data_IF_019515971112
#
_entry.id   IF_019515971112
#
_cell.length_a   1.000
_cell.length_b   1.000
_cell.length_c   1.000
_cell.angle_alpha   90.00
_cell.angle_beta   90.00
_cell.angle_gamma   90.00
#
_symmetry.space_group_name_H-M   'P 1'
#
loop_
_entity.id
_entity.type
_entity.pdbx_description
1 polymer ?
#
# COMPACT_ATOMS: atom_id res chain seq x y z
N UNK A 1 0.17 -28.28 -6.27
CA UNK A 1 0.67 -27.46 -5.53
C UNK A 1 -0.60 -26.39 -5.78
N UNK A 2 -1.26 -26.48 -4.59
CA UNK A 2 -2.92 -25.32 -4.85
C UNK A 2 -2.60 -23.97 -4.98
N UNK A 3 -3.73 -23.57 -5.87
CA UNK A 3 -3.86 -21.74 -5.71
C UNK A 3 -4.25 -20.87 -4.31
N UNK A 4 -4.74 -21.98 -3.53
CA UNK A 4 -5.28 -21.79 -2.56
C UNK A 4 -4.43 -21.76 -1.39
N UNK A 5 -3.51 -21.99 -1.28
CA UNK A 5 -2.39 -22.53 -0.22
C UNK A 5 -1.52 -20.73 0.27
N UNK A 6 -1.92 -20.06 -0.82
CA UNK A 6 -1.18 -18.44 -0.47
C UNK A 6 -2.32 -18.05 0.76
N UNK A 7 -3.90 -18.22 0.24
CA UNK A 7 -5.11 -17.68 0.93
C UNK A 7 -4.60 -18.04 2.24
N UNK A 8 -4.61 -19.65 2.40
CA UNK A 8 -4.71 -19.98 3.72
C UNK A 8 -3.19 -19.72 4.64
N UNK A 9 -2.00 -19.67 4.30
CA UNK A 9 -1.07 -18.75 4.63
C UNK A 9 -1.48 -17.81 5.07
N UNK A 10 -1.80 -16.92 4.65
CA UNK A 10 -2.49 -15.65 5.00
C UNK A 10 -3.47 -15.68 6.25
N UNK A 11 -4.74 -16.19 6.40
CA UNK A 11 -5.50 -16.54 7.15
C UNK A 11 -4.64 -17.39 8.65
N UNK A 12 -3.77 -17.89 8.27
CA UNK A 12 -3.09 -19.05 9.27
C UNK A 12 -2.07 -17.43 10.55
N UNK A 13 -1.62 -16.81 9.29
CA UNK A 13 -0.40 -15.89 9.75
C UNK A 13 -1.53 -14.56 10.50
N UNK A 14 -2.38 -14.57 10.10
CA UNK A 14 -3.01 -12.95 10.35
C UNK A 14 -3.79 -12.98 11.91
N UNK A 15 -4.34 -14.79 11.73
CA UNK A 15 -4.95 -14.91 12.90
C UNK A 15 -4.44 -16.12 14.11
N UNK A 16 -3.16 -16.14 13.25
CA UNK A 16 -2.52 -17.38 14.59
C UNK A 16 -1.61 -16.31 15.46
N UNK A 17 -2.03 -16.75 16.56
CA UNK A 17 -0.94 -16.69 18.06
C UNK A 17 -1.87 -15.50 18.62
N UNK A 18 -2.82 -14.79 18.23
CA UNK A 18 -3.54 -13.44 19.02
C UNK A 18 -4.73 -13.54 19.25
N UNK A 19 -5.69 -13.58 20.85
CA UNK A 19 -7.19 -13.39 20.66
C UNK A 19 -7.74 -12.47 20.36
N UNK A 20 -6.84 -11.33 19.86
CA UNK A 20 -7.22 -10.20 19.44
C UNK A 20 -7.41 -9.96 18.05
N UNK A 21 -7.48 -11.08 17.12
CA UNK A 21 -6.97 -11.11 15.09
C UNK A 21 -7.93 -10.32 14.49
N UNK A 22 -7.55 -10.02 12.94
CA UNK A 22 -8.72 -9.29 12.52
C UNK A 22 -10.04 -10.32 12.47
N UNK A 23 -10.75 -9.03 11.90
CA UNK A 23 -12.43 -9.55 11.84
C UNK A 23 -12.40 -11.04 10.90
N UNK A 24 -13.03 -12.16 10.96
CA UNK A 24 -13.26 -13.25 10.65
C UNK A 24 -14.07 -12.79 9.20
N UNK A 25 -15.30 -11.50 9.31
CA UNK A 25 -15.35 -11.61 7.30
C UNK A 25 -13.87 -10.51 6.61
N UNK A 26 -13.46 -10.17 7.11
CA UNK A 26 -12.64 -9.41 6.66
C UNK A 26 -11.35 -10.70 6.16
N UNK A 27 -11.25 -11.55 6.76
CA UNK A 27 -10.64 -12.59 6.63
C UNK A 27 -10.83 -13.37 4.98
N UNK A 28 -12.23 -13.83 5.45
CA UNK A 28 -12.95 -14.89 4.41
C UNK A 28 -13.18 -13.88 3.05
N UNK A 29 -13.08 -12.36 3.63
CA UNK A 29 -13.00 -11.86 2.29
C UNK A 29 -12.56 -11.71 0.78
N UNK A 30 -10.86 -11.57 1.94
CA UNK A 30 -9.90 -11.66 1.38
C UNK A 30 -9.27 -12.65 0.78
N UNK A 31 -9.71 -14.15 1.46
CA UNK A 31 -8.96 -15.91 1.18
C UNK A 31 -10.28 -15.46 -0.03
N UNK A 32 -11.41 -14.73 -0.42
CA UNK A 32 -12.34 -15.31 -1.02
C UNK A 32 -12.82 -16.74 -1.24
N UNK A 33 -13.00 -16.52 0.43
CA UNK A 33 -14.16 -18.13 0.91
C UNK A 33 -15.45 -17.20 1.51
N UNK A 34 -16.64 -18.31 1.19
CA UNK A 34 -17.73 -17.90 1.45
C UNK A 34 -17.71 -17.55 3.03
N UNK A 35 -18.61 -16.83 3.72
CA UNK A 35 -19.05 -17.22 5.13
C UNK A 35 -20.39 -18.01 5.37
N UNK A 36 -21.25 -18.37 4.41
CA UNK A 36 -22.50 -19.27 4.20
C UNK A 36 -23.34 -19.03 4.69
N UNK A 37 -24.29 -19.41 4.00
CA UNK A 37 -25.87 -19.27 4.70
C UNK A 37 -26.50 -17.74 4.72
N UNK A 38 -26.70 -17.67 6.06
CA UNK A 38 -27.54 -15.86 6.20
C UNK A 38 -26.25 -14.96 6.10
N UNK A 39 -24.98 -15.51 6.68
CA UNK A 39 -24.01 -14.34 7.44
C UNK A 39 -23.52 -13.58 6.20
N UNK A 40 -23.03 -14.28 4.87
CA UNK A 40 -22.93 -14.00 3.36
C UNK A 40 -23.99 -12.72 2.97
N UNK A 41 -25.28 -12.42 3.56
CA UNK A 41 -26.27 -11.52 3.41
C UNK A 41 -25.87 -10.28 4.29
N UNK A 42 -25.37 -10.90 5.81
CA UNK A 42 -25.77 -9.66 6.74
C UNK A 42 -24.48 -9.11 7.09
N UNK A 43 -23.23 -9.78 6.98
CA UNK A 43 -21.67 -9.27 7.20
C UNK A 43 -21.44 -8.74 5.59
N UNK A 44 -21.37 -7.50 6.05
CA UNK A 44 -20.70 -6.63 4.85
C UNK A 44 -19.40 -6.12 4.90
N UNK A 45 -18.75 -5.76 3.62
CA UNK A 45 -17.59 -5.42 3.66
C UNK A 45 -16.88 -4.20 4.75
N UNK A 46 -16.10 -4.48 5.54
CA UNK A 46 -15.87 -3.42 6.55
C UNK A 46 -14.52 -2.25 6.43
N UNK A 47 -14.28 -1.38 5.62
CA UNK A 47 -13.33 -0.97 4.95
C UNK A 47 -12.43 -1.29 6.04
N UNK A 48 -12.47 -0.62 7.75
CA UNK A 48 -11.42 -0.40 8.84
C UNK A 48 -11.04 -1.56 8.60
N UNK A 49 -11.86 -3.30 9.01
CA UNK A 49 -11.34 -4.28 8.84
C UNK A 49 -10.44 -4.98 7.82
N UNK A 50 -10.96 -4.54 6.58
CA UNK A 50 -10.18 -4.71 5.36
C UNK A 50 -8.42 -4.05 5.37
N UNK A 51 -8.24 -2.75 6.14
CA UNK A 51 -6.35 -1.95 5.95
C UNK A 51 -6.47 -2.55 7.54
N UNK A 52 -6.94 -2.95 8.11
CA UNK A 52 -6.33 -3.36 9.50
C UNK A 52 -6.00 -4.65 9.05
N UNK A 53 -6.38 -5.66 8.22
CA UNK A 53 -5.86 -6.98 7.76
C UNK A 53 -4.59 -6.76 6.64
N UNK A 54 -5.05 -5.86 6.16
CA UNK A 54 -4.37 -5.36 4.83
C UNK A 54 -2.84 -5.41 5.49
N UNK A 55 -2.35 -4.69 6.14
CA UNK A 55 -1.32 -4.09 7.46
C UNK A 55 -0.88 -5.03 7.91
N UNK A 56 -1.63 -5.72 8.74
CA UNK A 56 -0.85 -6.98 9.01
C UNK A 56 -0.53 -7.68 8.09
N UNK A 57 -0.91 -8.33 7.13
CA UNK A 57 0.03 -9.59 5.84
C UNK A 57 0.53 -8.12 5.75
N UNK A 58 0.53 -7.31 5.25
CA UNK A 58 2.41 -6.79 5.15
C UNK A 58 3.35 -6.61 6.12
N UNK A 59 2.98 -7.42 6.97
CA UNK A 59 3.91 -7.38 7.77
C UNK A 59 4.13 -6.23 8.99
N UNK A 60 3.41 -5.20 8.39
CA UNK A 60 3.19 -4.30 9.74
C UNK A 60 3.30 -4.45 11.31
N UNK A 61 4.26 -3.87 12.34
CA UNK A 61 4.25 -4.01 13.67
C UNK A 61 2.93 -3.69 14.42
N UNK A 62 1.74 -4.41 14.46
CA UNK A 62 0.41 -4.38 15.31
C UNK A 62 0.67 -3.28 16.31
N UNK A 63 1.51 -3.73 17.15
CA UNK A 63 2.21 -3.63 18.75
C UNK A 63 2.25 -2.06 18.29
N UNK A 64 2.49 -1.30 17.92
CA UNK A 64 3.63 -0.13 17.29
C UNK A 64 2.56 1.12 16.59
N UNK A 65 2.54 2.49 17.48
CA UNK A 65 1.32 3.67 17.49
C UNK A 65 1.88 3.90 16.15
N UNK A 66 2.93 3.54 15.29
CA UNK A 66 3.00 3.63 13.83
C UNK A 66 1.74 2.25 13.10
N UNK A 67 1.67 1.71 13.66
CA UNK A 67 0.78 0.83 12.94
C UNK A 67 -0.10 1.67 11.75
N UNK A 68 -0.93 2.38 12.29
CA UNK A 68 -1.89 3.01 11.85
C UNK A 68 -1.94 4.34 11.03
N UNK A 69 -0.16 4.59 10.51
CA UNK A 69 0.07 6.08 9.94
C UNK A 69 -0.17 5.65 8.37
N UNK A 70 -0.84 6.74 7.97
CA UNK A 70 -1.31 6.80 6.54
C UNK A 70 0.01 6.16 5.53
N UNK A 71 0.07 5.51 4.28
CA UNK A 71 1.02 5.14 3.54
C UNK A 71 1.51 6.50 3.12
N UNK A 72 3.02 6.49 2.67
CA UNK A 72 3.53 8.30 1.95
C UNK A 72 2.01 8.38 0.67
N UNK A 73 2.18 9.93 0.55
CA UNK A 73 1.07 10.12 -0.32
C UNK A 73 1.43 11.72 -0.47
N UNK A 74 0.67 12.08 -1.84
CA UNK A 74 1.39 13.76 -2.16
C UNK A 74 0.14 14.18 -1.55
N UNK A 75 0.58 15.95 -1.39
CA UNK A 75 -0.27 16.50 -0.83
C UNK A 75 -1.77 17.25 -1.68
N UNK A 76 -0.96 17.34 -3.00
CA UNK A 76 -2.15 17.83 -3.97
C UNK A 76 -1.87 16.82 -5.04
N UNK A 77 -2.92 16.11 -5.08
CA UNK A 77 -2.83 14.81 -6.16
C UNK A 77 -3.19 15.68 -8.09
N UNK A 78 -3.94 16.56 -7.78
CA UNK A 78 -3.90 17.31 -9.03
C UNK A 78 -3.00 18.12 -9.87
N UNK A 79 -1.70 17.90 -9.16
CA UNK A 79 -0.22 18.26 -9.38
C UNK A 79 -0.12 18.01 -10.93
N UNK A 80 0.28 18.91 -11.77
CA UNK A 80 1.29 18.50 -13.23
C UNK A 80 2.23 17.68 -13.24
N UNK A 81 3.17 18.26 -12.12
CA UNK A 81 4.38 17.42 -11.87
C UNK A 81 4.33 16.01 -11.86
N UNK A 82 3.51 15.52 -10.93
CA UNK A 82 3.08 14.59 -10.39
C UNK A 82 2.34 13.42 -11.87
N UNK A 83 1.44 14.22 -12.63
CA UNK A 83 0.92 13.60 -13.48
C UNK A 83 2.02 13.28 -14.34
N UNK A 84 2.54 13.98 -14.82
CA UNK A 84 3.64 14.14 -15.96
C UNK A 84 4.79 12.86 -15.56
N UNK A 85 5.20 12.66 -13.88
CA UNK A 85 6.00 11.60 -13.28
C UNK A 85 5.62 10.12 -13.44
N UNK A 86 4.18 10.37 -13.30
CA UNK A 86 3.14 9.04 -13.59
C UNK A 86 3.39 8.96 -15.16
N UNK A 87 3.15 9.30 -16.02
CA UNK A 87 2.81 8.87 -17.44
C UNK A 87 4.63 8.57 -17.81
N UNK A 88 5.42 9.25 -16.74
CA UNK A 88 6.82 9.05 -17.26
C UNK A 88 7.31 7.33 -16.65
N UNK A 89 6.59 6.97 -15.56
CA UNK A 89 6.71 5.95 -14.17
C UNK A 89 5.92 4.78 -15.06
N UNK A 90 5.24 4.98 -15.53
CA UNK A 90 3.99 4.42 -15.55
C UNK A 90 3.21 4.01 -16.99
N UNK A 91 3.71 4.31 -18.31
CA UNK A 91 3.04 4.34 -19.28
C UNK A 91 2.10 3.78 -20.05
N UNK A 92 2.19 2.65 -19.55
CA UNK A 92 1.29 1.89 -20.07
C UNK A 92 -0.29 1.59 -19.31
N UNK A 93 -0.30 2.04 -17.73
CA UNK A 93 -0.89 1.98 -16.74
C UNK A 93 -1.79 3.74 -16.24
N UNK A 94 -1.44 4.47 -16.66
CA UNK A 94 -1.61 5.94 -16.29
C UNK A 94 -2.96 6.37 -16.79
N UNK A 95 -3.55 5.78 -17.72
CA UNK A 95 -5.06 5.54 -18.81
C UNK A 95 -5.63 5.12 -18.28
N UNK A 96 -5.21 4.12 -17.01
CA UNK A 96 -6.48 3.04 -16.32
C UNK A 96 -6.55 3.91 -15.26
N UNK A 97 -7.85 4.40 -15.38
CA UNK A 97 -8.48 5.58 -14.51
C UNK A 97 -8.86 4.37 -12.62
N UNK A 98 -8.66 3.21 -12.67
CA UNK A 98 -8.91 2.45 -11.67
C UNK A 98 -7.79 2.26 -11.06
N UNK A 99 -6.85 2.61 -11.33
CA UNK A 99 -5.32 2.50 -10.98
C UNK A 99 -4.72 3.82 -10.58
N UNK A 100 -5.05 4.98 -11.10
CA UNK A 100 -4.96 6.13 -10.56
C UNK A 100 -4.13 6.73 -9.35
N UNK A 101 -5.06 6.16 -8.73
CA UNK A 101 -4.38 6.37 -6.97
C UNK A 101 -3.66 5.13 -5.98
N UNK A 102 -3.46 4.11 -6.68
CA UNK A 102 -2.46 3.23 -6.99
C UNK A 102 -1.58 3.76 -7.13
N UNK A 103 -0.89 3.78 -8.34
CA UNK A 103 0.25 4.14 -8.69
C UNK A 103 0.91 5.28 -8.10
N UNK A 104 -0.12 6.59 -7.98
CA UNK A 104 0.00 7.40 -7.16
C UNK A 104 0.68 7.17 -5.57
N UNK A 105 0.29 6.32 -4.96
CA UNK A 105 0.58 5.66 -3.69
C UNK A 105 1.86 4.99 -4.22
N UNK A 106 2.13 4.19 -5.06
CA UNK A 106 3.58 3.29 -5.80
C UNK A 106 4.17 4.17 -5.59
N UNK A 107 4.36 5.40 -6.80
CA UNK A 107 5.30 6.90 -6.78
C UNK A 107 5.76 7.54 -5.70
N UNK A 108 4.71 7.37 -4.71
CA UNK A 108 5.00 8.07 -3.29
C UNK A 108 5.76 7.13 -2.74
N UNK A 109 5.72 6.10 -2.84
CA UNK A 109 6.56 4.88 -1.85
C UNK A 109 8.16 4.90 -2.01
N UNK A 110 7.71 4.97 -4.01
CA UNK A 110 8.99 4.64 -4.35
C UNK A 110 10.20 6.07 -4.11
N UNK A 111 9.35 7.42 -4.15
CA UNK A 111 10.10 8.70 -3.80
C UNK A 111 10.84 8.70 -2.45
N UNK A 112 9.71 8.79 -1.25
CA UNK A 112 9.75 8.04 -0.01
C UNK A 112 11.23 7.40 1.05
N UNK A 113 11.48 6.16 -0.32
CA UNK A 113 11.89 5.04 0.13
C UNK A 113 13.03 5.04 -0.50
N UNK A 114 13.48 6.05 -1.49
CA UNK A 114 14.25 6.15 -2.91
C UNK A 114 16.01 6.11 -1.88
N UNK A 115 16.01 6.57 -0.84
CA UNK A 115 17.46 6.36 -0.25
C UNK A 115 17.78 5.24 -0.11
N UNK A 116 17.08 4.22 0.49
CA UNK A 116 17.22 3.02 0.78
C UNK A 116 17.20 2.25 -0.09
N UNK A 117 16.19 2.44 -1.07
CA UNK A 117 16.81 1.35 -2.65
C UNK A 117 17.94 1.91 -2.87
N UNK A 118 18.14 2.92 -3.14
CA UNK A 118 19.60 3.34 -4.00
C UNK A 118 20.77 2.68 -3.23
N UNK A 119 20.79 2.30 -1.53
CA UNK A 119 21.95 2.23 -0.84
C UNK A 119 22.16 0.57 -0.54
N UNK A 120 20.71 -0.31 -1.38
CA UNK A 120 20.58 -1.50 -1.16
C UNK A 120 20.56 -2.72 -2.28
N UNK A 121 19.67 -1.62 -3.45
CA UNK A 121 19.90 -2.69 -4.58
C UNK A 121 21.32 -2.25 -5.34
N UNK A 122 21.16 -3.29 -6.19
CA UNK A 122 22.56 -3.13 -7.14
C UNK A 122 22.79 -2.38 -7.91
N UNK A 123 23.80 -1.55 -8.36
CA UNK A 123 24.03 -0.12 -9.42
C UNK A 123 23.13 -0.54 -10.42
N UNK A 124 22.93 -1.70 -11.02
CA UNK A 124 23.02 -2.45 -12.56
C UNK A 124 20.88 -2.48 -12.44
N UNK A 125 20.59 -2.90 -10.87
CA UNK A 125 19.19 -2.46 -10.74
C UNK A 125 18.46 -1.76 -11.70
N UNK A 126 17.40 -2.73 -12.42
CA UNK A 126 16.16 -2.01 -13.80
C UNK A 126 15.64 -0.67 -12.55
N UNK A 127 15.25 -0.78 -11.61
CA UNK A 127 14.55 0.10 -10.55
C UNK A 127 15.16 1.65 -11.02
N UNK A 128 16.18 1.42 -11.10
CA UNK A 128 17.41 2.79 -10.92
C UNK A 128 18.08 3.21 -11.99
N UNK A 129 17.29 2.37 -12.97
CA UNK A 129 17.10 3.29 -14.50
C UNK A 129 15.92 3.87 -14.56
N UNK A 130 15.08 3.82 -13.70
CA UNK A 130 13.41 4.41 -14.33
C UNK A 130 13.62 5.93 -13.90
N UNK A 131 12.68 6.54 -14.50
CA UNK A 131 12.48 8.21 -14.67
C UNK A 131 13.21 8.82 -13.52
N UNK A 132 12.30 8.71 -11.96
CA UNK A 132 12.33 9.10 -10.69
C UNK A 132 13.76 9.20 -10.09
N UNK A 133 14.30 7.90 -10.58
CA UNK A 133 15.55 7.61 -10.64
C UNK A 133 17.21 7.93 -11.39
N UNK A 134 16.71 8.82 -11.86
CA UNK A 134 17.83 9.24 -13.04
C UNK A 134 17.77 10.75 -13.31
N UNK A 135 16.87 11.14 -12.89
CA UNK A 135 16.76 12.38 -12.63
C UNK A 135 16.48 13.18 -10.91
N UNK A 136 17.56 13.42 -10.63
CA UNK A 136 17.57 14.20 -8.88
C UNK A 136 17.04 14.89 -8.53
N UNK A 137 16.46 15.91 -9.59
CA UNK A 137 15.89 17.23 -9.34
C UNK A 137 14.62 16.90 -9.90
N UNK A 138 13.95 15.98 -10.04
CA UNK A 138 12.43 15.55 -10.17
C UNK A 138 12.28 14.79 -8.39
N UNK A 139 12.95 14.10 -8.62
CA UNK A 139 13.01 13.36 -7.35
C UNK A 139 13.16 14.30 -6.38
N UNK A 140 13.86 15.19 -6.07
CA UNK A 140 14.21 15.92 -4.77
C UNK A 140 13.02 17.09 -4.77
N UNK A 141 12.37 17.80 -5.81
CA UNK A 141 11.08 18.52 -5.66
C UNK A 141 9.43 17.48 -5.74
N UNK A 142 9.40 16.15 -6.09
CA UNK A 142 8.52 15.20 -5.53
C UNK A 142 8.74 14.90 -4.03
N UNK A 143 9.97 14.81 -3.44
CA UNK A 143 10.33 14.73 -1.65
C UNK A 143 9.50 15.82 -1.33
N UNK A 144 9.79 17.09 -1.68
CA UNK A 144 9.25 18.17 -1.13
C UNK A 144 7.36 18.02 -0.95
N UNK A 145 6.73 17.35 -2.23
CA UNK A 145 5.32 17.56 -2.39
C UNK A 145 5.00 16.29 -1.30
N UNK A 146 5.54 15.12 -0.40
CA UNK A 146 5.11 14.24 0.33
C UNK A 146 4.69 14.85 1.78
N UNK A 147 3.58 14.23 1.60
CA UNK A 147 3.10 14.34 3.12
C UNK A 147 3.27 12.59 3.46
N UNK A 148 4.09 12.68 4.97
CA UNK A 148 4.59 11.51 5.51
C UNK A 148 4.51 11.55 6.43
N UNK A 149 4.09 10.84 7.52
CA UNK A 149 3.65 10.86 9.54
C UNK A 149 2.72 10.96 9.71
N UNK A 150 2.14 11.47 10.94
CA UNK A 150 1.23 10.91 11.83
C UNK A 150 -0.20 11.63 11.18
N UNK A 151 -1.47 11.14 10.94
CA UNK A 151 -2.38 11.69 10.55
C UNK A 151 -2.91 12.76 11.44
N UNK A 152 -3.01 14.24 10.89
CA UNK A 152 -3.12 15.53 11.34
C UNK A 152 -4.31 15.74 12.23
N UNK A 153 -5.39 14.97 11.52
CA UNK A 153 -6.66 14.57 12.46
C UNK A 153 -6.77 14.12 13.81
N UNK A 154 -5.49 13.53 14.27
CA UNK A 154 -5.04 13.27 15.62
C UNK A 154 -4.05 14.63 16.88
N UNK A 155 -4.37 15.70 15.93
CA UNK A 155 -3.91 17.30 16.85
C UNK A 155 -5.42 17.20 17.60
N UNK A 156 -5.17 17.49 19.23
CA UNK A 156 -6.24 17.74 20.30
C UNK A 156 -6.33 19.18 19.85
#
# INVERSE_FOLDING_TARGET
YGTQSVRKGVATFACGGSTGGPSIVSVCLRCGWSMGGVQDRYFRYEAAGDQFLGRVVAGLPVNDSKFAILPPHFRNNSDDEIKSCLAAMFPGLVDELNLSDTLRLCLASLVQHADFLVNHLSTNHPLLSTFVFTNPTVLNNLRSKLEVGESRWMEP
#
